data_IF_220058874585
#
_entry.id   IF_220058874585
#
_cell.length_a   1.000
_cell.length_b   1.000
_cell.length_c   1.000
_cell.angle_alpha   90.00
_cell.angle_beta   90.00
_cell.angle_gamma   90.00
#
_symmetry.space_group_name_H-M   'P 1'
#
loop_
_entity.id
_entity.type
_entity.pdbx_description
1 polymer ?
#
# COMPACT_ATOMS: atom_id res chain seq x y z
N UNK A 1 16.34 -27.68 -4.14
CA UNK A 1 17.08 -26.25 -3.84
C UNK A 1 15.95 -25.92 -4.00
N UNK A 2 15.75 -24.77 -2.93
CA UNK A 2 15.00 -23.74 -2.50
C UNK A 2 15.89 -22.71 -2.88
N UNK A 3 15.64 -21.77 -4.34
CA UNK A 3 16.68 -20.79 -4.75
C UNK A 3 15.70 -19.09 -3.21
N UNK A 4 16.65 -18.72 -3.06
CA UNK A 4 16.31 -17.67 -2.17
C UNK A 4 15.22 -16.27 -3.23
N UNK A 5 15.65 -16.52 -4.70
CA UNK A 5 14.42 -15.80 -4.97
C UNK A 5 13.37 -15.93 -5.69
N UNK A 6 11.80 -15.49 -5.79
CA UNK A 6 10.66 -16.20 -5.89
C UNK A 6 11.21 -16.05 -8.10
N UNK A 7 11.03 -16.98 -8.51
CA UNK A 7 11.43 -17.27 -9.93
C UNK A 7 10.13 -17.52 -11.18
N UNK A 8 9.37 -16.60 -11.17
CA UNK A 8 8.55 -16.83 -12.42
C UNK A 8 8.99 -16.11 -13.98
N UNK A 9 9.11 -17.03 -14.79
CA UNK A 9 9.41 -17.14 -16.43
C UNK A 9 8.59 -15.78 -16.65
N UNK A 10 9.26 -14.71 -17.01
CA UNK A 10 9.10 -13.87 -17.53
C UNK A 10 8.63 -12.70 -16.58
N UNK A 11 8.74 -12.68 -15.41
CA UNK A 11 8.46 -11.61 -14.36
C UNK A 11 8.75 -11.74 -12.84
N UNK A 12 9.15 -10.52 -12.49
CA UNK A 12 9.64 -10.45 -10.91
C UNK A 12 8.62 -10.15 -9.85
N UNK A 13 9.13 -10.27 -8.94
CA UNK A 13 8.34 -9.85 -7.57
C UNK A 13 8.68 -8.66 -6.89
N UNK A 14 8.20 -7.71 -6.42
CA UNK A 14 8.46 -6.64 -5.58
C UNK A 14 7.45 -7.11 -4.22
N UNK A 15 8.37 -6.67 -3.34
CA UNK A 15 6.96 -6.99 -1.81
C UNK A 15 7.70 -5.63 -0.75
N UNK A 16 6.57 -5.47 -0.47
CA UNK A 16 6.95 -4.38 1.05
C UNK A 16 5.96 -4.39 1.70
N UNK A 17 6.77 -4.78 3.14
CA UNK A 17 5.52 -4.80 4.32
C UNK A 17 6.10 -3.37 5.19
N UNK A 18 5.12 -3.08 6.25
CA UNK A 18 5.39 -1.98 7.30
C UNK A 18 3.90 -2.64 8.58
N UNK A 19 4.62 -1.76 9.23
CA UNK A 19 4.05 -2.02 10.60
C UNK A 19 3.75 -0.60 11.34
N UNK A 20 2.76 -0.39 11.69
CA UNK A 20 2.74 0.86 12.32
C UNK A 20 1.59 0.69 14.02
N UNK A 21 2.45 1.47 14.59
CA UNK A 21 1.73 1.71 16.40
C UNK A 21 0.48 2.52 16.32
N UNK A 22 -1.33 1.88 16.62
CA UNK A 22 -1.90 2.35 16.57
C UNK A 22 -1.76 4.08 17.54
N UNK A 23 -0.99 3.63 18.58
CA UNK A 23 -0.49 5.30 19.37
C UNK A 23 0.07 6.57 18.33
N UNK A 24 0.80 5.99 17.03
CA UNK A 24 1.26 6.44 16.21
C UNK A 24 0.32 7.47 15.22
N UNK A 25 -0.81 6.57 15.07
CA UNK A 25 -1.46 7.20 14.34
C UNK A 25 -2.61 7.98 15.41
N UNK A 26 -2.79 7.19 16.48
CA UNK A 26 -3.75 8.53 17.53
C UNK A 26 -3.29 9.78 17.36
N UNK A 27 -1.85 9.77 17.60
CA UNK A 27 -1.27 10.97 18.09
C UNK A 27 -1.05 12.10 16.50
N UNK A 28 -0.87 11.34 15.68
CA UNK A 28 -0.91 12.33 14.46
C UNK A 28 -2.33 12.85 13.97
N UNK A 29 -3.47 12.20 14.36
CA UNK A 29 -4.94 12.68 13.99
C UNK A 29 -5.23 13.69 15.23
N UNK A 30 -4.80 13.36 16.65
CA UNK A 30 -4.98 13.97 17.83
C UNK A 30 -4.32 15.65 17.39
N UNK A 31 -3.12 15.23 16.96
CA UNK A 31 -1.98 16.72 16.78
C UNK A 31 -2.43 17.50 15.81
N UNK A 32 -2.49 16.69 14.24
CA UNK A 32 -2.56 17.48 12.95
C UNK A 32 -4.66 17.47 12.48
N UNK A 33 -5.45 16.93 13.43
CA UNK A 33 -6.60 17.07 12.98
C UNK A 33 -6.65 16.34 10.74
N UNK A 34 -7.74 17.10 10.46
CA UNK A 34 -8.32 17.33 9.29
C UNK A 34 -6.60 17.58 8.30
N UNK A 35 -5.86 18.42 8.63
CA UNK A 35 -4.67 17.92 8.04
C UNK A 35 -3.81 16.70 7.61
N UNK A 36 -3.84 16.02 8.89
CA UNK A 36 -3.50 14.11 8.31
C UNK A 36 -4.23 13.29 8.01
N UNK A 37 -5.19 13.50 8.05
CA UNK A 37 -6.58 12.66 7.84
C UNK A 37 -6.20 12.95 5.95
N UNK A 38 -6.58 14.19 5.55
CA UNK A 38 -7.03 14.37 4.27
C UNK A 38 -5.40 14.55 3.59
N UNK A 39 -4.27 14.38 4.30
CA UNK A 39 -3.24 14.54 3.40
C UNK A 39 -2.62 13.25 2.90
N UNK A 40 -3.10 11.75 3.85
CA UNK A 40 -2.48 10.74 4.19
C UNK A 40 -3.71 9.77 3.63
N UNK A 41 -4.98 10.30 3.48
CA UNK A 41 -6.44 9.33 2.94
C UNK A 41 -7.44 9.79 1.88
N UNK A 42 -7.88 9.24 1.13
CA UNK A 42 -9.12 9.73 -0.05
C UNK A 42 -9.93 9.32 1.11
N UNK A 43 -11.14 10.34 0.29
CA UNK A 43 -12.49 10.36 1.18
C UNK A 43 -12.83 8.85 1.05
N UNK A 44 -12.90 8.45 0.35
CA UNK A 44 -13.46 6.96 -0.07
C UNK A 44 -12.61 6.16 1.40
N UNK A 45 -11.46 6.29 1.78
CA UNK A 45 -10.44 5.59 2.72
C UNK A 45 -11.45 6.24 4.12
N UNK A 46 -11.51 7.44 4.07
CA UNK A 46 -12.11 8.07 5.12
C UNK A 46 -13.97 7.12 5.76
N UNK A 47 -14.50 7.43 4.93
CA UNK A 47 -15.64 6.46 5.10
C UNK A 47 -15.70 5.44 5.39
N UNK A 48 -14.77 4.76 4.63
CA UNK A 48 -14.81 3.10 5.03
C UNK A 48 -14.43 2.73 6.49
N UNK A 49 -13.26 3.55 7.10
CA UNK A 49 -12.89 3.86 8.53
C UNK A 49 -13.66 4.05 9.46
N UNK A 50 -14.87 5.09 8.35
CA UNK A 50 -15.82 5.36 10.08
C UNK A 50 -16.26 4.78 10.78
N UNK A 51 -17.04 4.83 11.98
CA UNK A 51 -17.18 4.57 12.85
C UNK A 51 -16.20 3.40 14.20
N UNK A 52 -17.16 2.00 15.14
CA UNK A 52 -16.20 1.61 15.84
C UNK A 52 -15.10 1.11 15.22
N UNK A 53 -13.94 1.55 15.78
CA UNK A 53 -12.69 0.71 15.04
C UNK A 53 -11.88 1.12 14.28
N UNK A 54 -12.23 2.47 14.13
CA UNK A 54 -11.48 3.34 13.06
C UNK A 54 -10.44 3.47 13.07
N UNK A 55 -9.55 3.82 14.57
CA UNK A 55 -8.06 3.47 14.58
C UNK A 55 -7.60 2.56 13.93
N UNK A 56 -8.42 1.20 14.04
CA UNK A 56 -7.16 0.14 13.57
C UNK A 56 -7.57 0.23 11.88
N UNK A 57 -8.55 0.94 11.89
CA UNK A 57 -8.60 0.63 10.20
C UNK A 57 -7.85 1.89 9.49
N UNK A 58 -7.86 2.82 10.19
CA UNK A 58 -7.05 3.84 9.53
C UNK A 58 -5.63 3.30 9.42
N UNK A 59 -4.80 2.98 10.79
CA UNK A 59 -3.62 2.54 11.01
C UNK A 59 -3.15 1.41 9.66
N UNK A 60 -3.92 0.26 9.62
CA UNK A 60 -3.93 -0.37 8.91
C UNK A 60 -3.99 0.09 7.16
N UNK A 61 -4.59 0.97 6.88
CA UNK A 61 -4.16 1.71 5.33
C UNK A 61 -3.25 2.45 5.47
N UNK A 62 -2.88 2.92 6.57
CA UNK A 62 -1.06 3.74 6.65
C UNK A 62 -0.65 3.28 6.05
N UNK A 63 -0.50 1.34 6.96
CA UNK A 63 0.41 0.61 7.04
C UNK A 63 0.45 -0.21 5.46
N UNK A 64 -0.21 -0.02 4.91
CA UNK A 64 -0.83 -0.40 3.57
C UNK A 64 0.15 0.48 2.42
N UNK A 65 -0.09 1.87 2.42
CA UNK A 65 0.34 2.67 1.72
C UNK A 65 2.41 2.37 1.58
N UNK A 66 2.50 2.80 3.08
CA UNK A 66 3.85 2.49 3.21
C UNK A 66 4.89 1.16 3.11
N UNK A 67 3.70 -0.10 2.87
CA UNK A 67 3.96 -1.11 2.59
C UNK A 67 4.38 -1.10 0.52
N UNK A 68 3.26 -0.43 0.11
CA UNK A 68 3.08 -0.16 -1.52
C UNK A 68 4.72 0.47 -1.80
N UNK A 69 4.82 1.81 -1.15
CA UNK A 69 6.34 2.63 -0.92
C UNK A 69 7.62 1.59 -1.32
N UNK A 70 7.42 1.02 -0.19
CA UNK A 70 8.80 0.08 0.23
C UNK A 70 8.95 -1.16 -1.26
N UNK A 71 7.31 -1.38 -1.83
CA UNK A 71 7.34 -2.22 -3.01
C UNK A 71 8.36 -1.86 -4.14
N UNK A 72 7.88 -0.35 -4.26
CA UNK A 72 8.62 0.95 -5.40
C UNK A 72 9.86 0.64 -5.54
N UNK A 73 10.99 0.01 -3.84
CA UNK A 73 12.08 0.51 -4.02
C UNK A 73 13.02 1.69 -4.65
N UNK A 74 11.96 2.97 -4.08
CA UNK A 74 12.46 4.35 -4.82
C UNK A 74 12.74 5.29 -3.60
N UNK A 75 13.58 5.04 -2.79
CA UNK A 75 13.62 5.68 -1.28
C UNK A 75 13.65 7.96 -1.96
N UNK A 76 14.05 7.90 -3.32
CA UNK A 76 14.15 9.01 -3.42
C UNK A 76 13.40 9.59 -4.21
N UNK A 77 12.23 9.03 -4.23
CA UNK A 77 10.75 9.43 -5.32
C UNK A 77 9.86 10.12 -4.02
N UNK A 78 9.12 11.08 -4.31
CA UNK A 78 8.42 12.17 -3.59
C UNK A 78 7.06 11.38 -3.74
N UNK A 79 6.75 10.50 -2.79
CA UNK A 79 5.07 9.40 -2.95
C UNK A 79 3.89 10.54 -2.41
N UNK A 80 2.67 10.41 -3.10
CA UNK A 80 1.29 11.16 -2.39
C UNK A 80 0.56 9.96 -2.14
N UNK A 81 0.34 10.02 -0.55
CA UNK A 81 -0.42 9.05 -0.52
C UNK A 81 -1.55 8.72 -0.86
N UNK A 82 -2.79 9.90 -0.99
CA UNK A 82 -3.72 9.46 -1.58
C UNK A 82 -3.53 8.87 -2.81
N UNK A 83 -3.00 8.87 -3.63
CA UNK A 83 -2.03 8.00 -5.22
C UNK A 83 -2.12 6.62 -4.47
N UNK A 84 -2.31 6.30 -3.61
CA UNK A 84 -1.84 4.84 -3.32
C UNK A 84 -2.95 4.58 -2.09
N UNK A 85 -4.37 4.05 -2.83
CA UNK A 85 -5.72 3.71 -2.15
C UNK A 85 -5.86 2.18 -1.67
N UNK A 86 -6.13 2.37 -0.34
CA UNK A 86 -6.75 0.58 -0.20
C UNK A 86 -8.64 0.91 0.00
N UNK A 87 -8.64 0.30 -1.37
CA UNK A 87 -9.86 -0.32 -1.59
C UNK A 87 -11.05 -1.13 -1.00
N UNK A 88 -11.90 -1.24 -0.46
CA UNK A 88 -12.45 -2.52 0.47
C UNK A 88 -13.53 -2.95 -0.59
N UNK A 89 -13.71 -3.94 -1.38
CA UNK A 89 -15.04 -4.77 -1.99
C UNK A 89 -15.05 -6.10 -1.23
N UNK A 90 -15.59 -6.28 -0.21
CA UNK A 90 -15.94 -7.27 0.34
C UNK A 90 -15.82 -8.61 -0.42
N UNK A 91 -15.65 -9.86 -0.42
CA UNK A 91 -14.25 -9.75 0.86
C UNK A 91 -13.03 -9.31 0.64
N UNK A 92 -12.85 -8.99 -0.75
CA UNK A 92 -11.31 -8.38 -1.13
C UNK A 92 -10.98 -6.86 -0.84
N UNK A 93 -10.02 -6.97 -0.41
CA UNK A 93 -9.41 -5.53 -0.44
C UNK A 93 -7.95 -5.47 -1.25
N UNK A 94 -8.20 -4.55 -1.87
CA UNK A 94 -6.96 -3.88 -2.96
C UNK A 94 -6.11 -2.75 -2.91
N UNK A 95 -5.12 -2.74 -3.66
CA UNK A 95 -4.93 -1.24 -3.73
C UNK A 95 -5.40 -0.71 -5.20
N UNK A 96 -5.22 0.79 -5.24
CA UNK A 96 -5.36 1.67 -6.57
C UNK A 96 -4.31 2.12 -6.44
N UNK A 97 -3.70 2.22 -7.15
CA UNK A 97 -2.71 3.54 -7.94
C UNK A 97 -3.40 3.99 -8.58
N UNK A 98 -3.23 5.67 -8.47
CA UNK A 98 -3.17 7.30 -9.49
C UNK A 98 -2.25 8.11 -9.61
N UNK A 99 -1.95 8.79 -10.50
CA UNK A 99 -1.02 10.02 -10.54
C UNK A 99 0.34 9.25 -10.77
N UNK A 100 1.02 10.43 -9.72
CA UNK A 100 2.68 10.09 -9.88
C UNK A 100 3.21 8.38 -9.78
N UNK A 101 1.85 7.48 -8.51
CA UNK A 101 2.00 6.12 -8.35
C UNK A 101 2.04 5.40 -9.23
N UNK A 102 0.81 5.49 -9.86
CA UNK A 102 0.31 4.76 -11.27
C UNK A 102 1.33 5.02 -12.33
N UNK A 103 2.05 5.90 -12.22
CA UNK A 103 3.37 6.17 -13.57
C UNK A 103 4.63 5.74 -12.68
N UNK A 104 4.85 6.09 -12.05
CA UNK A 104 5.93 4.88 -11.82
C UNK A 104 5.93 3.71 -11.59
N UNK A 105 4.53 2.85 -11.32
CA UNK A 105 3.95 1.59 -11.37
C UNK A 105 4.10 0.87 -12.69
N UNK A 106 3.83 2.20 -13.45
CA UNK A 106 3.99 1.59 -15.39
C UNK A 106 5.27 1.30 -15.64
N UNK A 107 5.87 2.49 -15.33
CA UNK A 107 7.55 2.41 -15.70
C UNK A 107 8.40 1.40 -15.13
N UNK A 108 8.12 0.42 -13.76
CA UNK A 108 8.43 -0.67 -13.57
C UNK A 108 7.41 -1.58 -13.91
N UNK A 109 6.44 -1.80 -14.91
CA UNK A 109 5.92 -2.74 -15.39
C UNK A 109 5.16 -3.44 -14.14
N UNK A 110 4.75 -3.19 -13.20
CA UNK A 110 3.67 -3.74 -12.34
C UNK A 110 2.38 -4.48 -13.31
N UNK A 111 2.11 -5.57 -13.00
CA UNK A 111 1.06 -6.20 -13.59
C UNK A 111 -0.17 -6.48 -12.62
N UNK A 112 0.48 -6.96 -11.70
CA UNK A 112 -1.05 -7.46 -10.37
C UNK A 112 0.04 -6.79 -9.14
N UNK A 113 -1.47 -6.67 -7.80
CA UNK A 113 -1.18 -5.82 -6.92
C UNK A 113 -1.96 -6.73 -5.65
N UNK A 114 -1.02 -7.48 -4.89
CA UNK A 114 -1.74 -8.13 -3.77
C UNK A 114 -1.54 -7.73 -2.44
N UNK A 115 -2.49 -7.34 -2.07
CA UNK A 115 -2.80 -6.86 -0.31
C UNK A 115 -3.12 -7.68 0.44
N UNK A 116 -2.71 -7.29 1.80
CA UNK A 116 -2.69 -8.26 3.11
C UNK A 116 -2.56 -7.40 4.46
N UNK A 117 -3.70 -7.35 4.83
CA UNK A 117 -3.74 -6.35 6.19
C UNK A 117 -3.92 -7.36 7.13
N UNK A 118 -3.24 -6.54 8.56
CA UNK A 118 -3.44 -7.48 10.21
C UNK A 118 -3.61 -6.21 10.68
N UNK A 119 -3.96 -6.62 12.13
CA UNK A 119 -4.07 -5.81 12.93
C UNK A 119 -3.82 -6.78 14.01
N UNK A 120 -3.48 -6.40 15.32
CA UNK A 120 -3.35 -6.94 16.77
C UNK A 120 -3.69 -5.63 17.73
N UNK A 121 -3.42 -5.70 18.76
CA UNK A 121 -4.41 -4.67 19.97
C UNK A 121 -3.76 -3.40 19.69
N UNK A 122 -2.45 -3.42 19.52
CA UNK A 122 -1.55 -2.26 19.30
C UNK A 122 -1.23 -1.83 18.20
N UNK A 123 -1.12 -2.59 17.26
CA UNK A 123 -0.42 -2.27 15.70
C UNK A 123 -1.06 -2.95 14.78
N UNK A 124 -0.83 -2.14 13.42
CA UNK A 124 -1.72 -2.69 12.10
C UNK A 124 -0.14 -2.89 11.18
N UNK A 125 -0.83 -3.94 10.57
CA UNK A 125 0.88 -4.21 9.72
C UNK A 125 -0.26 -4.70 8.17
N UNK A 126 0.89 -4.45 7.02
CA UNK A 126 0.29 -4.79 5.96
C UNK A 126 2.12 -5.30 4.97
N UNK A 127 1.68 -6.33 3.91
CA UNK A 127 1.75 -6.71 2.86
C UNK A 127 1.69 -6.84 1.53
N UNK A 128 2.78 -6.04 1.26
CA UNK A 128 2.59 -5.72 -0.61
C UNK A 128 2.85 -6.69 -1.65
N UNK A 129 2.51 -7.03 -2.53
CA UNK A 129 3.55 -7.95 -3.76
C UNK A 129 2.72 -7.77 -4.64
N UNK A 130 3.58 -7.31 -5.68
CA UNK A 130 3.96 -6.64 -6.81
C UNK A 130 3.80 -7.86 -7.73
N UNK A 131 3.79 -8.27 -9.05
CA UNK A 131 4.20 -9.05 -10.02
C UNK A 131 4.61 -8.21 -11.32
N UNK A 132 5.98 -7.99 -11.58
CA UNK A 132 6.38 -6.84 -12.45
C UNK A 132 6.62 -7.74 -13.82
N UNK A 133 6.54 -7.63 -14.98
CA UNK A 133 6.70 -7.92 -16.23
C UNK A 133 8.86 -7.53 -16.06
N UNK A 134 9.18 -8.77 -16.53
CA UNK A 134 11.25 -8.63 -16.66
C UNK A 134 11.35 -7.77 -17.76
N UNK A 135 10.84 -7.59 -18.86
CA UNK A 135 10.88 -7.85 -20.12
C UNK A 135 9.35 -6.82 -21.47
N UNK A 136 9.45 -5.45 -21.89
CA UNK A 136 8.71 -5.19 -22.99
C UNK A 136 8.83 -6.67 -23.63
N UNK A 137 7.33 -7.00 -24.29
CA UNK A 137 7.01 -8.36 -25.33
C UNK A 137 7.70 -7.42 -26.31
N UNK A 138 8.17 -8.48 -27.01
CA UNK A 138 8.89 -8.47 -28.36
C UNK A 138 8.14 -8.51 -29.18
N UNK A 139 7.81 -7.13 -30.19
CA UNK A 139 6.90 -7.34 -31.14
C UNK A 139 7.37 -8.03 -32.13
N UNK A 140 6.38 -9.00 -32.29
CA UNK A 140 6.80 -10.22 -33.94
C UNK A 140 7.57 -9.69 -34.82
#
# INVERSE_FOLDING_TARGET
VIHPEVQVPGHHVRVGCDVVSLEEIAYSVSTFGARFLTKIYTDDELAACAGPGRLSRLAARFAAKEAAIKAFSRPDAPFVPREIEVVTTKPLVTLRLSGSAAELATAQRWRQISLSLTHAECHAAAVVVAVCATTTPELP
#
